data_IF_376508672003
#
_entry.id   IF_376508672003
#
_cell.length_a   1.000
_cell.length_b   1.000
_cell.length_c   1.000
_cell.angle_alpha   90.00
_cell.angle_beta   90.00
_cell.angle_gamma   90.00
#
_symmetry.space_group_name_H-M   'P 1'
#
loop_
_entity.id
_entity.type
_entity.pdbx_description
1 polymer ?
#
# COMPACT_ATOMS: atom_id res chain seq x y z
N UNK A 1 -9.71 5.36 -20.11
CA UNK A 1 -10.51 5.13 -18.97
C UNK A 1 -8.88 5.92 -17.49
N UNK A 2 -8.23 4.55 -17.77
CA UNK A 2 -7.19 5.10 -16.47
C UNK A 2 -6.45 6.15 -16.47
N UNK A 3 -6.50 6.99 -17.73
CA UNK A 3 -5.44 7.93 -18.02
C UNK A 3 -6.27 9.43 -17.35
N UNK A 4 -7.67 9.26 -17.76
CA UNK A 4 -8.48 10.46 -17.22
C UNK A 4 -8.26 10.31 -15.41
N UNK A 5 -8.94 9.07 -14.93
CA UNK A 5 -9.08 9.09 -13.59
C UNK A 5 -7.79 9.72 -12.24
N UNK A 6 -6.75 8.94 -13.30
CA UNK A 6 -5.25 9.68 -12.65
C UNK A 6 -5.33 11.04 -12.79
N UNK A 7 -5.65 11.93 -14.17
CA UNK A 7 -5.53 13.20 -13.99
C UNK A 7 -6.52 14.00 -13.29
N UNK A 8 -7.65 13.08 -12.96
CA UNK A 8 -8.68 13.91 -11.94
C UNK A 8 -7.82 13.39 -10.22
N UNK A 9 -7.28 12.51 -10.46
CA UNK A 9 -6.89 12.58 -8.91
C UNK A 9 -5.67 13.29 -8.53
N UNK A 10 -4.96 13.50 -10.04
CA UNK A 10 -3.29 14.72 -9.74
C UNK A 10 -4.23 16.16 -9.81
N UNK A 11 -5.16 16.71 -10.48
CA UNK A 11 -6.44 17.59 -10.29
C UNK A 11 -6.50 17.87 -8.85
N UNK A 12 -6.87 16.74 -8.38
CA UNK A 12 -7.51 17.31 -6.55
C UNK A 12 -6.53 17.72 -6.25
N UNK A 13 -5.03 17.04 -6.04
CA UNK A 13 -4.06 17.10 -5.72
C UNK A 13 -3.41 18.55 -5.58
N UNK A 14 -3.45 18.42 -6.55
CA UNK A 14 -2.73 20.28 -6.86
C UNK A 14 -3.65 21.38 -7.02
N UNK A 15 -5.01 21.41 -6.87
CA UNK A 15 -6.33 22.05 -6.29
C UNK A 15 -6.35 23.19 -7.60
N UNK A 16 -5.69 22.46 -9.01
CA UNK A 16 -6.14 23.29 -10.19
C UNK A 16 -6.29 22.44 -11.38
N UNK A 17 -7.02 22.69 -12.25
CA UNK A 17 -6.92 22.38 -13.39
C UNK A 17 -5.36 22.16 -13.74
N UNK A 18 -4.93 20.59 -14.38
CA UNK A 18 -3.99 20.71 -15.12
C UNK A 18 -3.89 20.74 -16.46
N UNK A 19 -5.01 19.95 -16.85
CA UNK A 19 -5.59 20.26 -18.12
C UNK A 19 -6.66 20.69 -18.73
N UNK A 20 -6.33 21.15 -20.19
CA UNK A 20 -7.86 22.50 -20.66
C UNK A 20 -8.22 21.20 -21.91
N UNK A 21 -9.23 20.91 -22.23
CA UNK A 21 -10.18 20.23 -23.18
C UNK A 21 -10.25 21.47 -24.42
N UNK A 22 -9.42 21.08 -25.44
CA UNK A 22 -9.46 22.02 -26.92
C UNK A 22 -11.05 21.34 -27.26
N UNK A 23 -11.89 22.04 -27.39
CA UNK A 23 -13.18 21.42 -28.25
C UNK A 23 -12.79 21.67 -29.76
N UNK A 24 -13.06 20.51 -30.21
CA UNK A 24 -13.01 19.62 -31.19
C UNK A 24 -13.60 20.84 -32.54
N UNK A 25 -13.36 20.99 -33.81
CA UNK A 25 -14.20 21.38 -35.11
C UNK A 25 -13.95 19.79 -35.41
N UNK A 26 -14.19 19.65 -37.13
CA UNK A 26 -14.18 18.22 -37.30
C UNK A 26 -13.31 17.15 -37.54
N UNK A 27 -12.31 17.41 -36.85
CA UNK A 27 -11.09 16.57 -36.41
C UNK A 27 -10.65 15.72 -35.35
N UNK A 28 -11.84 15.86 -34.20
CA UNK A 28 -11.37 15.69 -32.76
C UNK A 28 -11.03 16.40 -32.21
N UNK A 29 -11.66 16.28 -30.39
CA UNK A 29 -11.40 17.42 -29.16
C UNK A 29 -9.68 16.88 -28.76
N UNK A 30 -8.84 17.99 -28.75
CA UNK A 30 -7.69 17.31 -28.10
C UNK A 30 -7.65 17.72 -26.71
N UNK A 31 -6.89 17.12 -26.05
CA UNK A 31 -6.07 17.90 -24.31
C UNK A 31 -5.00 18.47 -24.29
N UNK A 32 -4.50 19.79 -23.82
CA UNK A 32 -3.47 20.16 -23.62
C UNK A 32 -2.85 20.53 -22.23
N UNK A 33 -1.75 20.67 -21.52
CA UNK A 33 -1.20 20.70 -20.55
C UNK A 33 -1.67 22.27 -20.15
N UNK A 34 -2.14 22.48 -19.18
CA UNK A 34 -1.79 24.05 -18.27
C UNK A 34 -0.65 24.73 -18.41
N UNK A 35 -0.15 25.43 -17.73
CA UNK A 35 0.60 26.03 -17.26
C UNK A 35 1.26 25.49 -15.54
N UNK A 36 0.18 25.13 -15.39
CA UNK A 36 -0.20 24.43 -14.09
C UNK A 36 0.29 23.02 -14.10
N UNK A 37 -0.03 22.24 -15.43
CA UNK A 37 0.08 20.82 -15.65
C UNK A 37 1.44 20.61 -15.98
N UNK A 38 2.55 21.85 -17.05
CA UNK A 38 3.84 22.12 -17.12
C UNK A 38 4.28 22.16 -16.35
N UNK A 39 3.90 22.42 -15.13
CA UNK A 39 5.11 23.00 -13.59
C UNK A 39 4.95 21.77 -13.13
N UNK A 40 4.00 20.78 -12.64
CA UNK A 40 3.34 19.50 -12.17
C UNK A 40 4.62 18.45 -13.01
N UNK A 41 4.52 18.69 -14.05
CA UNK A 41 5.20 17.57 -14.48
C UNK A 41 6.72 17.99 -14.74
N UNK A 42 7.58 19.24 -14.78
CA UNK A 42 8.53 19.47 -14.32
C UNK A 42 9.13 19.09 -13.16
N UNK A 43 8.47 19.76 -11.98
CA UNK A 43 8.81 19.37 -10.52
C UNK A 43 8.47 17.42 -10.57
N UNK A 44 7.96 16.59 -11.20
CA UNK A 44 7.69 15.54 -11.19
C UNK A 44 9.02 14.82 -11.36
N UNK A 45 9.44 15.43 -12.84
CA UNK A 45 10.58 14.56 -13.55
C UNK A 45 11.95 15.31 -12.72
N UNK A 46 12.09 16.52 -11.97
CA UNK A 46 13.03 16.60 -10.93
C UNK A 46 13.04 16.07 -9.89
N UNK A 47 12.14 15.49 -9.29
CA UNK A 47 11.71 14.72 -8.25
C UNK A 47 12.42 12.69 -8.40
N UNK A 48 12.48 12.96 -9.57
CA UNK A 48 12.39 11.28 -10.37
C UNK A 48 13.74 11.27 -9.68
N UNK A 49 14.49 12.40 -10.93
CA UNK A 49 15.47 12.58 -11.13
C UNK A 49 16.95 12.47 -9.60
N UNK A 50 15.94 13.60 -8.82
CA UNK A 50 16.80 13.47 -7.45
C UNK A 50 16.52 11.80 -6.47
N UNK A 51 15.21 11.67 -6.34
CA UNK A 51 15.05 10.34 -6.21
C UNK A 51 16.06 9.16 -5.90
N UNK A 52 16.28 9.07 -8.16
CA UNK A 52 16.90 8.58 -8.34
C UNK A 52 18.74 7.99 -8.09
N UNK A 53 18.97 9.47 -8.03
CA UNK A 53 20.45 10.05 -7.47
C UNK A 53 20.35 9.51 -6.05
N UNK A 54 19.51 9.89 -4.99
CA UNK A 54 19.80 9.17 -3.90
C UNK A 54 19.72 7.97 -3.44
N UNK A 55 18.86 6.91 -4.45
CA UNK A 55 19.08 5.66 -4.72
C UNK A 55 20.30 5.36 -4.90
N UNK A 56 20.88 5.27 -5.84
CA UNK A 56 21.93 5.38 -6.20
C UNK A 56 22.95 5.51 -5.09
N UNK A 57 22.96 6.54 -4.49
CA UNK A 57 24.03 6.61 -2.90
C UNK A 57 23.71 5.40 -2.74
N UNK A 58 22.66 5.45 -1.65
CA UNK A 58 22.36 4.07 -0.41
C UNK A 58 22.32 2.58 -1.34
N UNK A 59 22.19 2.70 -2.48
CA UNK A 59 22.88 1.44 -3.00
C UNK A 59 24.23 1.51 -2.97
N UNK A 60 25.09 1.85 -3.10
CA UNK A 60 26.80 2.35 -2.46
C UNK A 60 26.78 2.11 -1.20
N UNK A 61 26.20 2.95 -0.25
CA UNK A 61 25.94 2.15 1.10
C UNK A 61 25.70 1.19 2.07
N UNK A 62 24.85 -0.09 0.76
CA UNK A 62 24.23 -1.14 1.46
C UNK A 62 23.12 -0.62 2.37
N UNK A 63 22.60 0.68 2.50
CA UNK A 63 21.57 0.35 3.04
C UNK A 63 20.17 0.49 2.15
N UNK A 64 19.39 0.02 2.35
CA UNK A 64 17.86 -0.40 1.71
C UNK A 64 16.95 0.55 1.27
N UNK A 65 16.57 0.53 0.17
CA UNK A 65 16.05 1.64 -0.55
C UNK A 65 14.05 1.83 -0.16
N UNK A 66 14.10 1.34 1.19
CA UNK A 66 12.63 1.69 1.79
C UNK A 66 12.79 2.73 3.44
N UNK A 67 14.05 3.15 3.37
CA UNK A 67 13.99 4.04 4.45
C UNK A 67 13.22 5.22 3.89
N UNK A 68 13.32 5.53 3.08
CA UNK A 68 12.62 6.89 2.19
C UNK A 68 10.90 6.41 2.43
N UNK A 69 10.23 5.95 3.80
CA UNK A 69 9.25 6.23 4.05
C UNK A 69 8.20 7.37 3.42
N UNK A 70 7.04 6.73 3.19
CA UNK A 70 6.14 7.56 2.26
C UNK A 70 5.46 8.05 3.57
N UNK A 71 5.65 9.07 4.37
CA UNK A 71 4.56 10.16 5.50
C UNK A 71 3.41 9.43 5.18
N UNK A 72 2.48 8.56 5.89
CA UNK A 72 1.03 8.69 5.64
C UNK A 72 0.76 8.14 7.16
N UNK A 73 -0.78 7.57 7.59
CA UNK A 73 -1.03 7.65 8.72
C UNK A 73 -1.22 6.01 8.39
N UNK A 74 -0.89 5.14 7.67
CA UNK A 74 -0.84 4.00 7.79
C UNK A 74 0.30 3.36 8.83
N UNK A 75 0.12 3.18 9.49
CA UNK A 75 1.46 2.40 10.35
C UNK A 75 1.94 1.22 9.83
N UNK A 76 0.89 0.52 9.06
CA UNK A 76 1.71 -0.67 8.45
C UNK A 76 2.10 -0.58 7.23
N UNK A 77 3.38 -0.39 6.85
CA UNK A 77 4.12 -0.21 5.47
C UNK A 77 5.13 -1.78 5.39
N UNK A 78 4.43 -2.44 4.64
CA UNK A 78 5.42 -3.74 4.61
C UNK A 78 5.64 -4.10 2.91
N UNK A 79 7.19 -4.62 2.75
CA UNK A 79 7.61 -4.91 1.69
C UNK A 79 6.55 -6.38 1.35
N UNK A 80 6.29 -6.39 -0.08
CA UNK A 80 5.97 -7.51 -0.48
C UNK A 80 6.11 -7.58 -1.91
N UNK A 81 6.14 -8.82 -2.62
CA UNK A 81 6.50 -9.14 -3.90
C UNK A 81 4.96 -10.03 -4.32
N UNK A 82 4.49 -9.24 -5.71
CA UNK A 82 2.90 -9.93 -6.51
C UNK A 82 3.50 -11.28 -6.77
N UNK A 83 2.51 -12.12 -6.21
CA UNK A 83 2.50 -13.23 -7.01
C UNK A 83 1.76 -13.43 -8.36
N UNK A 84 0.62 -13.31 -8.10
CA UNK A 84 -0.39 -13.14 -9.14
C UNK A 84 -1.17 -12.40 -9.48
N UNK A 85 -2.18 -11.84 -10.24
CA UNK A 85 -3.50 -10.87 -10.15
C UNK A 85 -4.35 -11.97 -10.69
N UNK A 86 -5.57 -11.77 -10.23
CA UNK A 86 -6.89 -12.43 -10.45
C UNK A 86 -8.00 -11.57 -10.45
N UNK A 87 -8.61 -11.66 -11.59
CA UNK A 87 -10.00 -10.91 -11.73
C UNK A 87 -11.07 -11.71 -10.14
N UNK A 88 -11.72 -10.29 -10.04
CA UNK A 88 -12.77 -11.10 -8.54
C UNK A 88 -14.00 -10.01 -8.60
N UNK A 89 -14.98 -10.67 -8.97
CA UNK A 89 -16.26 -9.66 -8.72
C UNK A 89 -16.51 -8.26 -9.13
N UNK A 90 -15.73 -7.78 -10.37
CA UNK A 90 -15.41 -6.60 -11.48
C UNK A 90 -14.15 -5.96 -11.15
N UNK A 91 -13.60 -6.31 -9.61
CA UNK A 91 -12.33 -5.99 -9.41
C UNK A 91 -11.05 -7.40 -9.37
N UNK A 92 -9.56 -6.39 -9.12
CA UNK A 92 -8.93 -7.22 -8.81
C UNK A 92 -8.41 -7.69 -7.56
N UNK A 93 -8.15 -8.65 -7.24
CA UNK A 93 -7.52 -9.76 -5.93
C UNK A 93 -5.97 -10.13 -6.65
N UNK A 94 -5.42 -9.23 -5.82
CA UNK A 94 -3.79 -9.14 -5.92
C UNK A 94 -3.06 -9.85 -4.86
N UNK A 95 -2.60 -11.12 -5.41
CA UNK A 95 -1.86 -12.35 -4.06
C UNK A 95 -0.32 -11.71 -4.40
N UNK A 96 -0.25 -11.31 -2.87
CA UNK A 96 1.13 -11.03 -2.36
C UNK A 96 2.20 -11.62 -1.64
N UNK A 97 2.95 -11.84 -1.17
CA UNK A 97 4.07 -12.35 -0.41
C UNK A 97 5.00 -11.28 0.23
N UNK A 98 4.91 -11.79 1.71
CA UNK A 98 6.11 -11.06 2.66
C UNK A 98 7.14 -11.33 2.50
N UNK A 99 8.49 -10.75 2.80
CA UNK A 99 9.93 -11.63 3.38
C UNK A 99 9.65 -12.69 4.13
N UNK A 100 8.94 -12.94 4.92
CA UNK A 100 8.82 -14.33 5.82
C UNK A 100 8.10 -15.01 5.18
N UNK A 101 7.74 -15.24 3.69
CA UNK A 101 7.08 -16.24 2.90
C UNK A 101 5.53 -15.93 3.75
N UNK A 102 5.07 -15.19 4.11
CA UNK A 102 3.75 -15.53 4.55
C UNK A 102 2.71 -14.56 3.37
N UNK A 103 1.51 -14.99 3.20
CA UNK A 103 0.95 -14.64 2.10
C UNK A 103 -0.44 -13.98 2.17
N UNK A 104 -0.79 -12.72 1.77
CA UNK A 104 -1.51 -11.82 1.98
C UNK A 104 -2.22 -11.71 0.34
N UNK A 105 -3.81 -11.00 0.67
CA UNK A 105 -4.18 -10.61 -0.60
C UNK A 105 -5.01 -9.26 -0.23
N UNK A 106 -5.09 -8.19 -1.64
CA UNK A 106 -5.77 -7.16 -1.60
C UNK A 106 -6.51 -6.92 -2.60
N UNK A 107 -7.35 -5.99 -2.49
CA UNK A 107 -8.67 -5.99 -3.39
C UNK A 107 -8.50 -4.77 -4.08
N UNK A 108 -8.26 -4.49 -5.27
CA UNK A 108 -7.92 -3.48 -5.78
C UNK A 108 -8.97 -3.00 -7.07
N UNK A 109 -9.09 -2.13 -7.52
CA UNK A 109 -9.91 -1.48 -9.10
C UNK A 109 -9.07 -2.25 -10.08
N UNK A 110 -9.61 -2.73 -11.27
CA UNK A 110 -8.83 -2.91 -12.31
C UNK A 110 -8.32 -1.68 -13.21
N UNK A 111 -8.53 -0.61 -12.95
CA UNK A 111 -8.13 1.04 -13.45
C UNK A 111 -6.68 0.75 -12.53
N UNK A 112 -6.97 0.46 -11.17
CA UNK A 112 -5.46 0.54 -10.22
C UNK A 112 -4.59 -0.16 -10.65
N UNK A 113 -5.21 -1.49 -10.76
CA UNK A 113 -4.21 -2.29 -11.11
C UNK A 113 -3.25 -2.05 -12.80
N UNK A 114 -4.02 -1.60 -13.91
CA UNK A 114 -3.27 -1.21 -14.63
C UNK A 114 -2.42 -0.20 -14.33
N UNK A 115 -2.94 1.13 -13.88
CA UNK A 115 -2.11 2.32 -13.37
C UNK A 115 -0.60 2.21 -12.49
N UNK A 116 -0.59 1.03 -11.88
CA UNK A 116 0.48 0.20 -10.75
C UNK A 116 1.08 -0.40 -12.10
N UNK A 117 0.37 -1.14 -13.04
CA UNK A 117 0.91 -2.34 -13.90
C UNK A 117 1.46 -3.09 -13.01
N UNK A 118 0.58 -3.79 -12.18
CA UNK A 118 0.63 -4.95 -11.46
C UNK A 118 1.15 -6.08 -12.08
N UNK A 119 2.27 -6.64 -11.90
CA UNK A 119 2.70 -8.17 -12.62
C UNK A 119 3.83 -8.99 -12.07
N UNK A 120 3.54 -10.24 -11.86
CA UNK A 120 4.59 -11.60 -10.81
C UNK A 120 5.49 -10.91 -10.65
N UNK A 121 6.36 -10.89 -9.60
CA UNK A 121 7.85 -10.94 -9.05
C UNK A 121 7.87 -8.91 -8.82
N UNK A 122 7.16 -8.52 -9.24
CA UNK A 122 6.83 -6.96 -9.05
C UNK A 122 6.98 -6.67 -7.11
N UNK A 123 8.23 -5.89 -7.15
CA UNK A 123 8.12 -5.77 -5.39
C UNK A 123 7.34 -4.15 -5.54
N UNK A 124 6.42 -4.52 -4.09
CA UNK A 124 5.39 -3.30 -4.00
C UNK A 124 5.44 -3.25 -2.26
N UNK A 125 5.21 -1.72 -2.17
CA UNK A 125 4.76 -1.24 -0.46
C UNK A 125 3.27 -2.04 -0.12
N UNK A 126 2.56 -2.58 0.55
CA UNK A 126 1.59 -2.67 1.09
C UNK A 126 1.61 -1.93 2.65
N UNK A 127 0.72 -1.09 2.18
CA UNK A 127 -0.23 -0.01 3.42
C UNK A 127 -1.22 -0.57 3.89
N UNK A 128 -1.51 -0.49 5.03
CA UNK A 128 -2.90 -0.67 5.88
C UNK A 128 -2.93 0.45 7.73
N UNK A 129 -3.95 0.71 7.46
CA UNK A 129 -4.21 1.47 8.55
C UNK A 129 -4.25 0.10 10.43
N UNK A 130 -3.34 0.69 11.05
CA UNK A 130 -3.07 -0.16 12.10
C UNK A 130 -4.80 -0.89 13.21
N UNK A 131 -5.49 0.56 12.65
CA UNK A 131 -7.19 0.31 12.85
C UNK A 131 -7.80 -0.57 11.96
N UNK A 132 -7.61 -0.68 11.13
CA UNK A 132 -8.17 -2.44 10.07
C UNK A 132 -7.15 -3.41 10.57
N UNK A 133 -6.27 -3.64 11.43
CA UNK A 133 -6.10 -4.94 11.81
C UNK A 133 -6.78 -4.84 13.22
N UNK A 134 -7.12 -6.50 13.00
CA UNK A 134 -7.79 -7.33 14.72
C UNK A 134 -6.72 -7.76 15.15
N UNK A 135 -6.10 -8.21 16.16
CA UNK A 135 -5.51 -8.86 16.82
C UNK A 135 -5.78 -9.92 17.42
N UNK A 136 -5.61 -11.66 17.34
CA UNK A 136 -6.60 -12.57 18.33
C UNK A 136 -5.99 -13.00 18.40
N UNK A 137 -5.88 -13.86 19.54
CA UNK A 137 -4.98 -15.40 20.16
C UNK A 137 -4.90 -16.00 19.13
N UNK A 138 -6.35 -16.61 18.89
CA UNK A 138 -6.66 -17.85 17.67
C UNK A 138 -7.40 -17.64 16.68
N UNK A 139 -6.72 -17.77 15.29
CA UNK A 139 -7.52 -17.40 14.12
C UNK A 139 -8.60 -17.92 13.78
N UNK A 140 -9.99 -17.58 13.49
CA UNK A 140 -10.94 -18.14 12.95
C UNK A 140 -10.57 -19.28 11.96
N UNK A 141 -10.99 -20.53 12.07
CA UNK A 141 -10.56 -21.69 10.80
C UNK A 141 -10.90 -21.20 9.48
N UNK A 142 -12.46 -20.49 8.86
CA UNK A 142 -12.94 -20.38 8.01
C UNK A 142 -13.08 -18.85 7.75
N UNK A 143 -12.26 -17.84 7.66
CA UNK A 143 -11.98 -16.55 7.64
C UNK A 143 -11.87 -16.04 6.43
N UNK A 144 -12.77 -15.43 5.68
CA UNK A 144 -12.39 -14.95 3.83
C UNK A 144 -11.11 -13.70 4.35
N UNK A 145 -10.91 -13.18 5.17
CA UNK A 145 -9.66 -11.84 5.79
C UNK A 145 -8.48 -12.94 5.60
N UNK A 146 -7.43 -11.55 5.19
CA UNK A 146 -6.18 -12.04 5.59
C UNK A 146 -5.98 -12.22 7.00
N UNK A 147 -5.17 -13.54 6.99
CA UNK A 147 -4.42 -13.93 8.28
C UNK A 147 -3.08 -14.05 8.84
N UNK A 148 -2.84 -12.97 9.23
CA UNK A 148 -0.80 -13.56 9.36
C UNK A 148 -0.49 -13.62 10.54
N UNK A 149 0.49 -14.61 11.36
CA UNK A 149 0.34 -15.28 12.31
C UNK A 149 1.58 -14.59 12.43
N UNK A 150 2.17 -14.12 14.11
CA UNK A 150 3.39 -13.79 14.32
C UNK A 150 3.19 -14.29 16.16
N UNK A 151 4.14 -13.13 16.56
CA UNK A 151 4.75 -13.21 17.86
C UNK A 151 4.22 -11.60 18.42
N UNK A 152 3.63 -11.49 19.56
CA UNK A 152 3.43 -10.06 20.33
C UNK A 152 4.83 -9.53 20.63
N UNK A 153 5.54 -9.14 20.19
CA UNK A 153 6.78 -7.85 20.45
C UNK A 153 6.27 -7.07 22.25
N UNK A 154 4.49 -5.87 21.65
CA UNK A 154 4.06 -5.38 22.42
C UNK A 154 2.53 -5.66 22.42
N UNK A 155 2.40 -5.60 23.50
CA UNK A 155 0.94 -5.32 23.97
C UNK A 155 0.20 -3.90 24.91
N UNK A 156 -0.58 -3.59 24.56
CA UNK A 156 -1.07 -2.77 25.84
C UNK A 156 -1.96 -2.69 26.24
N UNK A 157 -2.91 -2.48 26.93
CA UNK A 157 -4.22 -3.15 27.75
C UNK A 157 -4.82 -1.56 27.77
N UNK A 158 -6.51 -1.87 28.09
CA UNK A 158 -7.41 -0.66 27.86
C UNK A 158 -8.22 -1.19 28.53
N UNK A 159 -9.91 -0.35 29.18
CA UNK A 159 -11.22 -1.23 29.35
C UNK A 159 -11.54 -1.50 27.76
N UNK A 160 -11.15 -0.31 26.78
CA UNK A 160 -11.68 -0.78 25.52
C UNK A 160 -10.87 -1.76 24.72
N UNK A 161 -9.63 -2.57 25.13
CA UNK A 161 -8.86 -3.31 24.55
C UNK A 161 -7.36 -2.27 23.96
N UNK A 162 -6.61 -2.95 23.13
CA UNK A 162 -5.43 -2.45 22.98
C UNK A 162 -4.63 -2.16 22.03
N UNK A 163 -3.52 -1.55 21.53
CA UNK A 163 -2.63 -1.81 20.54
C UNK A 163 -1.58 -2.74 20.69
N UNK A 164 -1.77 -3.70 19.76
CA UNK A 164 -0.74 -4.85 19.45
C UNK A 164 0.49 -5.12 18.43
N UNK A 165 1.56 -4.75 18.76
CA UNK A 165 2.28 -5.12 17.87
C UNK A 165 3.11 -6.41 17.09
N UNK A 166 3.40 -7.49 16.39
CA UNK A 166 3.29 -8.03 15.64
C UNK A 166 4.88 -8.27 15.38
N UNK A 167 5.97 -9.18 15.16
CA UNK A 167 6.77 -9.90 15.08
C UNK A 167 6.15 -10.57 13.72
N UNK A 168 6.18 -10.47 12.15
CA UNK A 168 5.45 -11.60 11.21
C UNK A 168 6.89 -12.42 10.80
N UNK A 169 8.04 -12.17 11.17
CA UNK A 169 9.13 -12.71 10.60
C UNK A 169 9.72 -12.06 9.85
N UNK A 170 10.81 -12.19 9.39
CA UNK A 170 12.14 -11.49 8.77
C UNK A 170 12.13 -9.99 8.48
N UNK A 171 12.37 -9.85 9.84
CA UNK A 171 12.29 -8.49 10.65
C UNK A 171 11.07 -7.42 10.14
N UNK A 172 9.47 -8.09 9.60
CA UNK A 172 8.58 -7.66 9.39
C UNK A 172 7.24 -7.49 10.42
N UNK A 173 7.11 -6.32 10.70
CA UNK A 173 6.29 -6.23 12.09
C UNK A 173 4.86 -5.29 11.71
N UNK A 174 4.29 -5.67 12.43
CA UNK A 174 2.37 -5.22 12.21
C UNK A 174 2.03 -4.81 13.23
N UNK A 175 1.23 -3.76 12.89
CA UNK A 175 0.62 -2.93 14.41
C UNK A 175 -0.91 -2.92 13.74
N UNK A 176 -2.00 -3.40 14.98
CA UNK A 176 -3.18 -3.68 15.28
C UNK A 176 -4.08 -3.56 16.71
N UNK A 177 -4.97 -4.03 16.55
CA UNK A 177 -5.52 -3.86 17.63
C UNK A 177 -6.35 -5.06 18.30
N UNK A 178 -6.54 -5.26 19.59
CA UNK A 178 -6.93 -6.57 20.26
C UNK A 178 -8.32 -6.56 20.97
N UNK A 179 -9.30 -6.53 20.98
CA UNK A 179 -10.31 -6.60 21.72
C UNK A 179 -9.73 -6.07 23.51
N UNK A 180 -11.25 -6.25 24.30
CA UNK A 180 -10.92 -6.06 25.28
C UNK A 180 -10.62 -7.25 26.07
N UNK A 181 -9.71 -7.66 26.75
CA UNK A 181 -9.50 -9.14 28.27
C UNK A 181 -8.48 -9.70 26.85
N UNK A 182 -8.15 -9.46 25.86
CA UNK A 182 -7.38 -10.18 24.97
C UNK A 182 -6.69 -11.17 25.40
N UNK A 183 -6.26 -10.95 26.54
CA UNK A 183 -4.84 -11.46 27.40
C UNK A 183 -3.61 -11.86 26.85
N UNK A 184 -2.92 -11.63 25.46
CA UNK A 184 -2.09 -11.54 25.10
C UNK A 184 -1.01 -10.81 25.96
N UNK A 185 0.22 -11.49 25.89
CA UNK A 185 1.34 -11.19 26.72
C UNK A 185 2.62 -11.19 25.70
N UNK A 186 3.59 -9.90 25.65
CA UNK A 186 4.74 -10.21 25.10
C UNK A 186 5.45 -11.92 24.62
N UNK A 187 5.50 -12.01 23.98
CA UNK A 187 6.37 -13.65 23.29
C UNK A 187 5.30 -14.44 22.75
N UNK A 188 4.10 -14.23 23.53
CA UNK A 188 2.76 -15.35 22.78
C UNK A 188 2.52 -15.01 21.47
N UNK A 189 1.90 -16.29 20.88
CA UNK A 189 1.61 -16.96 19.56
C UNK A 189 0.44 -15.49 19.53
N UNK A 190 0.52 -14.99 18.59
CA UNK A 190 -1.10 -14.60 17.56
C UNK A 190 -1.32 -14.37 16.42
N UNK A 191 -2.49 -13.80 15.81
CA UNK A 191 -2.74 -13.84 13.90
C UNK A 191 -3.27 -12.07 14.04
N UNK A 192 -3.35 -11.47 13.52
CA UNK A 192 -3.39 -10.19 12.75
C UNK A 192 -4.79 -10.76 11.20
N UNK A 193 -5.60 -10.25 11.53
CA UNK A 193 -6.73 -10.18 11.21
C UNK A 193 -7.02 -8.70 10.18
N UNK A 194 -6.92 -9.16 8.63
CA UNK A 194 -6.91 -8.13 8.25
C UNK A 194 -7.79 -7.77 6.40
N UNK A 195 -9.02 -7.05 5.98
CA UNK A 195 -9.72 -7.78 5.29
C UNK A 195 -8.76 -7.13 4.16
N UNK A 196 -9.10 -7.81 2.88
CA UNK A 196 -7.98 -7.34 1.77
C UNK A 196 -8.82 -5.91 0.91
N UNK A 197 -9.77 -5.78 1.41
CA UNK A 197 -10.12 -4.42 0.44
C UNK A 197 -9.63 -3.24 1.55
N UNK A 198 -8.87 -3.48 2.85
CA UNK A 198 -8.43 -2.58 3.40
C UNK A 198 -6.69 -2.44 3.42
N UNK A 199 -6.36 -3.20 2.30
CA UNK A 199 -4.60 -3.52 1.49
C UNK A 199 -4.61 -2.28 0.65
N UNK A 200 -3.88 -1.21 0.96
CA UNK A 200 -3.51 -0.39 0.14
C UNK A 200 -2.10 -0.86 -0.73
N UNK A 201 -1.92 -0.82 -2.22
CA UNK A 201 -0.82 -1.05 -2.94
C UNK A 201 -0.41 0.16 -3.34
N UNK A 202 1.32 0.56 -2.79
CA UNK A 202 2.17 1.43 -3.94
C UNK A 202 2.86 0.87 -4.57
N UNK A 203 3.89 1.56 -5.50
CA UNK A 203 5.21 1.35 -6.21
C UNK A 203 6.25 2.16 -5.35
N UNK A 204 7.48 1.32 -5.50
CA UNK A 204 8.32 2.04 -5.02
C UNK A 204 8.96 2.33 -6.44
N UNK A 205 8.78 3.46 -7.12
CA UNK A 205 9.45 4.06 -8.34
C UNK A 205 11.12 4.29 -8.26
#
# INVERSE_FOLDING_TARGET
KAAWQALETLTNLAGTPLVERAVGGSGGGGAALTAAGHAVLQAANAMRQARQHALQQLQASGTDRAAMALRTSMRNQLRARVLRTQPYQGQVRVHLQLPGGQNLRARITRESAQLLGLRAQLEVLVLCKATAVSVVAHAPKDSTVNQLSGRVLRASRSVAGGEVSLDLSAHTHMVGFAAAGHGLKMGSAATALVDEASIVIAQLD
#
